data_IF_807118825330
#
_entry.id   IF_807118825330
#
_cell.length_a   1.000
_cell.length_b   1.000
_cell.length_c   1.000
_cell.angle_alpha   90.00
_cell.angle_beta   90.00
_cell.angle_gamma   90.00
#
_symmetry.space_group_name_H-M   'P 1'
#
loop_
_entity.id
_entity.type
_entity.pdbx_description
1 polymer ?
#
# COMPACT_ATOMS: atom_id res chain seq x y z
N UNK A 1 -4.34 -96.52 -19.36
CA UNK A 1 -5.37 -96.06 -18.98
C UNK A 1 -6.02 -94.24 -19.04
N UNK A 2 -6.22 -93.69 -20.29
CA UNK A 2 -7.04 -92.39 -19.97
C UNK A 2 -8.58 -92.93 -19.83
N UNK A 3 -9.43 -91.94 -19.55
CA UNK A 3 -9.90 -90.49 -20.02
C UNK A 3 -10.19 -89.00 -18.45
N UNK A 4 -9.47 -88.65 -18.73
CA UNK A 4 -10.13 -87.00 -19.33
C UNK A 4 -11.17 -86.06 -18.24
N UNK A 5 -11.81 -84.80 -18.61
CA UNK A 5 -11.06 -83.64 -18.62
C UNK A 5 -11.54 -82.47 -18.10
N UNK A 6 -11.32 -81.73 -18.24
CA UNK A 6 -11.50 -79.98 -18.90
C UNK A 6 -11.92 -78.61 -18.13
N UNK A 7 -11.11 -77.79 -18.43
CA UNK A 7 -12.27 -76.11 -18.65
C UNK A 7 -11.92 -75.11 -17.87
N UNK A 8 -10.76 -74.58 -18.39
CA UNK A 8 -10.79 -72.95 -18.85
C UNK A 8 -10.28 -71.62 -17.59
N UNK A 9 -10.13 -70.51 -17.54
CA UNK A 9 -9.57 -69.74 -18.81
C UNK A 9 -7.97 -69.04 -18.55
N UNK A 10 -7.42 -68.35 -19.45
CA UNK A 10 -7.20 -67.42 -20.47
C UNK A 10 -7.20 -66.45 -19.42
N UNK A 11 -5.69 -65.40 -19.44
CA UNK A 11 -5.35 -64.87 -21.07
C UNK A 11 -3.82 -64.61 -20.99
N UNK A 12 -2.81 -64.66 -21.85
CA UNK A 12 -1.81 -63.91 -21.99
C UNK A 12 -2.08 -62.44 -22.19
N UNK A 13 -1.09 -61.19 -21.96
CA UNK A 13 0.68 -61.21 -22.29
C UNK A 13 1.03 -59.48 -21.98
N UNK A 14 2.26 -58.95 -22.07
CA UNK A 14 3.33 -58.67 -22.94
C UNK A 14 3.87 -57.53 -21.90
N UNK A 15 5.18 -57.58 -22.16
CA UNK A 15 6.62 -57.32 -22.62
C UNK A 15 7.00 -55.81 -22.31
N UNK A 16 8.20 -55.35 -22.11
CA UNK A 16 9.16 -55.35 -22.18
C UNK A 16 9.46 -53.53 -21.87
N UNK A 17 10.08 -53.12 -21.41
CA UNK A 17 11.85 -51.72 -21.80
C UNK A 17 10.64 -50.70 -22.35
N UNK A 18 11.33 -49.65 -21.75
CA UNK A 18 12.57 -48.75 -21.90
C UNK A 18 13.23 -47.74 -20.88
N UNK A 19 14.43 -47.61 -21.09
CA UNK A 19 14.93 -46.83 -20.07
C UNK A 19 15.37 -45.62 -20.90
N UNK A 20 14.81 -44.58 -20.75
CA UNK A 20 14.81 -43.38 -21.12
C UNK A 20 14.59 -42.00 -20.32
N UNK A 21 16.10 -40.95 -20.32
CA UNK A 21 15.69 -39.90 -19.03
C UNK A 21 14.53 -38.94 -19.67
N UNK A 22 14.08 -38.66 -18.83
CA UNK A 22 13.19 -37.11 -18.76
C UNK A 22 13.98 -36.09 -17.85
N UNK A 23 14.53 -35.22 -18.35
CA UNK A 23 14.85 -34.13 -17.06
C UNK A 23 13.57 -33.97 -16.95
N UNK A 24 13.09 -34.23 -15.57
CA UNK A 24 12.38 -33.27 -14.83
C UNK A 24 12.50 -32.16 -13.87
N UNK A 25 12.19 -31.05 -15.47
CA UNK A 25 12.01 -29.89 -14.88
C UNK A 25 11.16 -29.59 -13.62
N UNK A 26 11.91 -29.04 -13.11
CA UNK A 26 11.16 -28.48 -11.31
C UNK A 26 9.79 -27.95 -11.88
N UNK A 27 9.07 -27.99 -11.66
CA UNK A 27 7.32 -27.35 -11.79
C UNK A 27 7.38 -26.06 -10.43
N UNK A 28 8.30 -25.20 -10.93
CA UNK A 28 7.91 -24.17 -10.03
C UNK A 28 6.23 -23.94 -10.13
N UNK A 29 5.75 -24.58 -9.10
CA UNK A 29 4.20 -24.82 -8.83
C UNK A 29 4.39 -22.86 -8.07
N UNK A 30 4.13 -22.10 -8.94
CA UNK A 30 3.65 -21.08 -8.75
C UNK A 30 2.40 -20.93 -7.50
N UNK A 31 2.66 -21.33 -6.62
CA UNK A 31 1.48 -21.26 -5.33
C UNK A 31 1.35 -19.75 -4.93
N UNK A 32 0.14 -19.29 -5.28
CA UNK A 32 -0.30 -17.86 -4.76
C UNK A 32 0.19 -17.65 -3.21
N UNK A 33 0.92 -16.72 -3.02
CA UNK A 33 2.03 -16.60 -1.60
C UNK A 33 0.55 -16.78 -0.50
N UNK A 34 0.92 -17.63 0.35
CA UNK A 34 -0.49 -17.92 1.10
C UNK A 34 -0.68 -16.84 2.06
N UNK A 35 -1.84 -16.64 2.93
CA UNK A 35 -2.07 -15.53 3.61
C UNK A 35 -1.63 -15.82 5.05
N UNK A 36 -0.85 -15.11 5.01
CA UNK A 36 0.30 -15.37 6.21
C UNK A 36 -0.54 -14.55 7.35
N UNK A 37 -1.45 -15.33 8.02
CA UNK A 37 -2.21 -15.04 8.92
C UNK A 37 -1.14 -14.41 9.95
N UNK A 38 -1.76 -13.71 10.38
CA UNK A 38 -0.93 -12.72 12.10
C UNK A 38 -1.85 -13.35 13.21
N UNK A 39 -2.41 -14.15 12.83
CA UNK A 39 -3.37 -14.90 14.36
C UNK A 39 -2.24 -15.79 14.72
N UNK A 40 -2.51 -16.44 16.44
CA UNK A 40 -1.68 -16.38 17.52
C UNK A 40 -0.83 -17.81 17.14
N UNK A 41 -0.57 -18.52 16.00
CA UNK A 41 -0.15 -20.03 15.47
C UNK A 41 0.79 -19.99 14.30
N UNK A 42 0.79 -18.86 13.41
CA UNK A 42 1.55 -19.58 12.51
C UNK A 42 2.78 -18.59 11.98
N UNK A 43 3.70 -18.73 13.17
CA UNK A 43 5.27 -18.06 11.98
C UNK A 43 6.34 -19.44 13.13
N UNK A 44 6.30 -20.24 11.72
CA UNK A 44 7.56 -21.58 12.52
C UNK A 44 8.32 -21.52 11.15
N UNK A 45 8.88 -20.88 10.04
CA UNK A 45 9.39 -21.79 9.50
C UNK A 45 11.09 -20.87 9.27
N UNK A 46 11.84 -21.58 9.91
CA UNK A 46 13.07 -21.91 10.28
C UNK A 46 13.31 -21.24 11.82
N UNK A 47 13.49 -22.50 12.57
CA UNK A 47 14.50 -21.79 13.79
C UNK A 47 13.93 -21.18 14.85
N UNK A 48 13.58 -21.67 15.65
CA UNK A 48 13.62 -21.70 17.61
C UNK A 48 13.13 -19.85 17.73
N UNK A 49 11.96 -20.46 18.41
CA UNK A 49 11.66 -19.12 19.27
C UNK A 49 10.18 -18.91 19.16
N UNK A 50 8.92 -18.98 19.83
CA UNK A 50 7.65 -19.26 19.15
C UNK A 50 7.28 -17.88 19.78
N UNK A 51 6.91 -17.12 18.42
CA UNK A 51 5.99 -15.56 18.34
C UNK A 51 4.91 -15.55 19.31
N UNK A 52 4.31 -16.65 20.30
CA UNK A 52 3.09 -16.59 20.76
C UNK A 52 2.71 -15.39 21.48
N UNK A 53 2.08 -14.80 21.54
CA UNK A 53 1.50 -13.22 22.09
C UNK A 53 2.47 -12.33 22.23
N UNK A 54 3.46 -12.08 21.68
CA UNK A 54 4.15 -10.66 21.25
C UNK A 54 3.45 -9.23 21.33
N UNK A 55 2.94 -9.01 22.52
CA UNK A 55 2.17 -7.34 22.51
C UNK A 55 3.72 -6.46 22.60
N UNK A 56 3.53 -5.27 21.79
CA UNK A 56 4.48 -4.00 22.38
C UNK A 56 5.63 -4.57 21.06
N UNK A 57 7.16 -4.28 21.80
CA UNK A 57 7.83 -3.96 20.71
C UNK A 57 8.50 -5.67 20.04
N UNK A 58 8.61 -6.15 20.81
CA UNK A 58 8.56 -8.01 20.28
C UNK A 58 7.66 -8.51 18.85
N UNK A 59 6.44 -8.03 18.94
CA UNK A 59 5.38 -8.40 17.79
C UNK A 59 5.46 -7.40 16.74
N UNK A 60 6.05 -6.07 16.94
CA UNK A 60 6.67 -5.77 16.12
C UNK A 60 8.03 -6.04 15.11
N UNK A 61 8.74 -6.95 16.01
CA UNK A 61 10.05 -7.29 15.01
C UNK A 61 9.50 -9.10 14.70
N UNK A 62 8.90 -9.42 15.22
CA UNK A 62 8.26 -10.37 14.27
C UNK A 62 7.43 -10.19 13.04
N UNK A 63 7.04 -9.09 13.11
CA UNK A 63 6.43 -8.34 12.24
C UNK A 63 6.89 -8.08 11.37
N UNK A 64 8.14 -7.20 11.39
CA UNK A 64 8.97 -6.40 10.48
C UNK A 64 9.77 -7.78 9.64
N UNK A 65 10.06 -8.79 10.58
CA UNK A 65 11.04 -10.16 9.97
C UNK A 65 9.80 -10.54 9.06
N UNK A 66 8.80 -10.67 8.78
CA UNK A 66 7.88 -10.91 8.15
C UNK A 66 7.81 -10.51 7.07
N UNK A 67 7.34 -9.36 6.99
CA UNK A 67 7.54 -8.17 5.66
C UNK A 67 8.92 -8.04 5.34
N UNK A 68 10.10 -8.27 5.62
CA UNK A 68 11.19 -8.29 5.21
C UNK A 68 11.44 -9.69 4.40
N UNK A 69 10.67 -10.30 4.64
CA UNK A 69 10.39 -11.88 4.14
C UNK A 69 9.60 -11.59 2.48
N UNK A 70 8.94 -10.68 2.44
CA UNK A 70 7.59 -10.78 1.95
C UNK A 70 8.25 -9.40 0.62
N UNK A 71 8.07 -10.11 -0.75
CA UNK A 71 7.78 -8.52 -1.42
C UNK A 71 7.20 -7.56 -1.36
N UNK A 72 7.16 -6.73 -1.07
CA UNK A 72 6.72 -5.50 -0.81
C UNK A 72 6.54 -4.66 -2.49
N UNK A 73 5.46 -3.93 -2.77
CA UNK A 73 5.39 -3.32 -3.97
C UNK A 73 5.89 -2.07 -4.33
N UNK A 74 6.39 -1.96 -5.32
CA UNK A 74 6.46 -0.18 -5.41
C UNK A 74 8.21 0.58 -4.72
N UNK A 75 8.45 -0.71 -4.07
CA UNK A 75 10.56 0.09 -3.43
C UNK A 75 10.12 0.51 -1.80
N UNK A 76 8.58 -0.13 -1.36
CA UNK A 76 8.27 0.06 -0.04
C UNK A 76 9.07 -0.75 1.22
N UNK A 77 9.74 -0.06 1.44
CA UNK A 77 10.95 -0.35 2.60
C UNK A 77 10.17 -0.36 4.31
N UNK A 78 10.57 -1.61 5.01
CA UNK A 78 10.08 -1.42 6.67
C UNK A 78 11.35 -1.68 7.34
N UNK A 79 11.30 -0.28 8.06
CA UNK A 79 11.82 -0.26 9.46
C UNK A 79 11.48 0.05 10.47
N UNK A 80 12.07 0.16 11.90
CA UNK A 80 11.95 0.13 13.06
C UNK A 80 12.06 1.28 13.32
N UNK A 81 11.24 2.29 14.07
CA UNK A 81 11.62 3.71 14.14
C UNK A 81 12.00 3.36 15.68
N UNK A 82 12.45 4.63 16.29
CA UNK A 82 13.01 5.08 17.62
C UNK A 82 11.68 4.56 18.89
N UNK A 83 10.41 4.99 18.15
CA UNK A 83 9.46 4.49 18.38
C UNK A 83 8.84 2.84 19.04
N UNK A 84 7.94 2.76 19.61
CA UNK A 84 7.44 1.21 19.60
C UNK A 84 6.37 1.24 18.37
N UNK A 85 7.10 1.31 17.18
CA UNK A 85 6.52 1.29 15.78
C UNK A 85 7.23 1.44 14.77
N UNK A 86 6.36 0.57 13.49
CA UNK A 86 6.85 -0.02 12.42
C UNK A 86 6.56 1.40 11.21
N UNK A 87 7.99 1.43 10.86
CA UNK A 87 7.65 2.50 9.25
C UNK A 87 7.63 1.84 7.91
N UNK A 88 6.58 1.85 7.24
CA UNK A 88 7.14 1.84 5.97
C UNK A 88 7.03 2.86 5.02
N UNK A 89 7.90 3.07 4.13
CA UNK A 89 8.67 4.62 3.61
C UNK A 89 8.50 3.80 2.09
N UNK A 90 8.33 4.93 1.45
CA UNK A 90 8.02 4.60 -0.09
C UNK A 90 10.09 5.44 -0.29
N UNK A 91 10.61 4.55 -0.90
CA UNK A 91 12.17 4.87 -1.63
C UNK A 91 12.44 5.14 -2.95
N UNK A 92 11.18 4.94 -3.68
CA UNK A 92 11.41 5.58 -5.24
C UNK A 92 11.03 6.80 -5.37
N UNK A 93 11.89 7.24 -6.19
CA UNK A 93 11.98 9.02 -6.36
C UNK A 93 10.97 9.05 -7.40
N UNK A 94 10.52 8.66 -8.20
CA UNK A 94 8.94 8.53 -9.28
C UNK A 94 8.04 8.24 -8.70
N UNK A 95 8.05 8.00 -7.62
CA UNK A 95 6.35 7.27 -7.11
C UNK A 95 5.98 8.82 -6.26
N UNK A 96 4.54 9.09 -6.95
CA UNK A 96 3.33 10.10 -5.53
C UNK A 96 3.98 10.01 -4.62
N UNK A 97 3.90 8.43 -3.76
CA UNK A 97 4.09 8.53 -2.16
C UNK A 97 5.27 8.65 -1.79
N UNK A 98 6.67 8.76 -2.75
CA UNK A 98 7.68 9.15 -1.50
C UNK A 98 7.91 9.79 -0.77
N UNK A 99 6.87 10.92 -0.33
CA UNK A 99 6.63 11.60 1.11
C UNK A 99 5.80 10.98 1.82
N UNK A 100 5.17 9.71 1.85
CA UNK A 100 4.40 9.18 2.23
C UNK A 100 4.84 8.06 3.16
N UNK A 101 4.51 7.82 4.37
CA UNK A 101 4.70 6.97 5.49
C UNK A 101 4.28 6.60 6.36
N UNK A 102 3.51 4.87 6.19
CA UNK A 102 2.48 4.14 6.62
C UNK A 102 3.06 3.60 8.01
N UNK A 103 2.62 4.12 9.27
CA UNK A 103 2.64 3.73 10.64
C UNK A 103 2.12 2.71 11.41
N UNK A 104 3.18 1.49 11.41
CA UNK A 104 2.31 -0.02 12.02
C UNK A 104 2.45 0.48 13.29
N UNK A 105 1.48 0.35 14.77
CA UNK A 105 1.88 0.36 15.97
C UNK A 105 1.42 -0.91 16.62
N UNK A 106 2.14 -0.67 17.99
CA UNK A 106 2.49 -1.84 18.43
C UNK A 106 1.27 -2.78 18.75
N UNK A 107 0.12 -2.06 18.84
CA UNK A 107 -1.43 -2.76 18.61
C UNK A 107 -2.05 -3.21 17.80
N UNK A 108 -0.83 -3.17 16.68
CA UNK A 108 -1.55 -3.47 15.32
C UNK A 108 -2.22 -2.08 14.28
N UNK A 109 -2.39 -1.57 15.07
CA UNK A 109 -3.26 -0.33 14.46
C UNK A 109 -2.18 0.19 13.32
N UNK A 110 -2.46 1.05 12.13
CA UNK A 110 -1.59 1.99 11.43
C UNK A 110 -2.82 3.25 11.36
N UNK A 111 -1.41 3.90 10.90
CA UNK A 111 -2.37 5.95 10.29
C UNK A 111 -0.91 6.08 9.17
N UNK A 112 -0.99 7.24 8.33
CA UNK A 112 -0.44 7.24 7.26
C UNK A 112 -0.13 9.12 7.44
N UNK A 113 0.85 9.18 7.38
CA UNK A 113 1.40 10.55 7.11
C UNK A 113 1.91 10.80 5.80
N UNK A 114 1.37 12.06 5.00
CA UNK A 114 2.16 12.69 3.75
C UNK A 114 2.98 13.83 4.35
N UNK A 115 3.95 13.74 4.06
CA UNK A 115 4.46 15.53 3.76
C UNK A 115 4.53 15.73 5.32
N UNK A 116 4.90 14.78 6.31
CA UNK A 116 4.84 15.44 7.71
C UNK A 116 3.15 15.62 8.42
N UNK A 117 2.13 16.06 7.15
CA UNK A 117 0.91 16.00 7.98
C UNK A 117 0.19 14.54 7.91
N UNK A 118 -0.56 14.56 9.05
CA UNK A 118 -1.44 12.94 9.52
C UNK A 118 -2.83 12.93 8.47
N UNK A 119 -2.76 11.84 7.63
CA UNK A 119 -3.94 11.40 6.85
C UNK A 119 -5.51 11.46 7.97
N UNK A 120 -6.33 12.17 7.42
CA UNK A 120 -7.50 12.31 8.12
C UNK A 120 -8.21 11.13 8.13
N UNK A 121 -8.68 10.37 9.27
CA UNK A 121 -9.33 9.21 9.75
C UNK A 121 -10.69 9.15 8.68
N UNK A 122 -11.38 10.14 8.16
CA UNK A 122 -12.32 10.64 7.49
C UNK A 122 -12.26 9.84 5.82
N UNK A 123 -10.84 9.63 5.08
CA UNK A 123 -10.00 9.51 4.24
C UNK A 123 -10.40 8.13 3.47
N UNK A 124 -11.21 7.99 2.39
CA UNK A 124 -11.36 6.94 2.24
C UNK A 124 -10.40 5.66 1.99
N UNK A 125 -9.20 5.81 1.91
CA UNK A 125 -8.22 4.63 2.26
C UNK A 125 -8.49 4.07 3.77
N UNK A 126 -9.06 4.96 4.61
CA UNK A 126 -9.02 4.06 5.81
C UNK A 126 -10.80 3.38 5.76
N UNK A 127 -11.69 3.95 4.63
CA UNK A 127 -13.11 3.13 5.06
C UNK A 127 -12.73 2.05 4.04
N UNK A 128 -11.71 1.61 3.01
CA UNK A 128 -11.64 0.68 2.20
C UNK A 128 -10.54 -0.52 3.11
N UNK A 129 -9.90 0.33 3.98
CA UNK A 129 -8.75 -0.91 5.09
C UNK A 129 -9.34 -0.96 6.21
N UNK A 130 -9.29 -2.08 6.51
CA UNK A 130 -9.64 -2.03 8.42
C UNK A 130 -8.62 -1.55 8.98
N UNK A 131 -8.83 -0.80 10.31
CA UNK A 131 -7.63 0.40 10.73
C UNK A 131 -6.22 -0.65 11.78
N UNK A 132 -6.78 -1.96 12.13
CA UNK A 132 -6.12 -3.05 12.65
C UNK A 132 -5.21 -3.93 11.44
N UNK A 133 -4.33 -4.22 11.21
CA UNK A 133 -3.63 -5.28 10.63
C UNK A 133 -3.79 -6.93 11.24
N UNK A 134 -4.46 -7.52 10.77
CA UNK A 134 -4.67 -9.00 11.32
C UNK A 134 -3.64 -9.63 9.98
N UNK A 135 -3.33 -9.03 8.65
CA UNK A 135 -2.62 -10.05 7.86
C UNK A 135 -1.89 -9.43 7.23
N UNK A 136 -0.57 -9.78 6.72
CA UNK A 136 0.49 -9.12 5.88
C UNK A 136 -0.10 -8.98 4.65
N UNK A 137 -0.88 -9.47 4.01
CA UNK A 137 -2.12 -9.26 2.86
C UNK A 137 -2.70 -7.86 2.74
N UNK A 138 -2.80 -7.34 4.30
CA UNK A 138 -3.62 -5.99 4.33
C UNK A 138 -2.63 -4.73 3.87
N UNK A 139 -1.54 -5.30 4.56
CA UNK A 139 -0.81 -4.05 4.15
C UNK A 139 -0.39 -4.05 2.76
N UNK A 140 -0.03 -4.92 2.08
CA UNK A 140 0.73 -5.21 0.88
C UNK A 140 -0.69 -4.82 -0.04
N UNK A 141 -2.04 -4.97 0.10
CA UNK A 141 -3.42 -4.33 -0.06
C UNK A 141 -3.29 -2.97 0.07
N UNK A 142 -3.04 -2.30 0.87
CA UNK A 142 -3.08 -0.97 1.72
C UNK A 142 -1.66 0.58 0.66
N UNK A 143 -0.55 -0.33 0.72
CA UNK A 143 0.38 -0.25 -0.13
C UNK A 143 0.01 0.01 -1.83
N UNK A 144 -0.50 -0.83 -2.49
CA UNK A 144 -0.75 -0.88 -3.37
C UNK A 144 -2.32 0.27 -4.00
N UNK A 145 -2.83 0.50 -2.74
CA UNK A 145 -3.79 1.29 -2.94
C UNK A 145 -3.52 2.81 -2.96
N UNK A 146 -1.94 2.85 -1.87
CA UNK A 146 -1.77 3.99 -1.49
C UNK A 146 -0.79 5.02 -3.53
N UNK A 147 -0.53 3.34 -3.91
CA UNK A 147 0.49 3.59 -5.32
C UNK A 147 -0.44 4.27 -6.23
N UNK A 148 -1.66 4.01 -6.36
CA UNK A 148 -2.60 4.98 -6.85
C UNK A 148 -3.65 5.99 -6.67
N UNK A 149 -2.48 6.67 -6.04
CA UNK A 149 -3.25 7.94 -5.15
C UNK A 149 -2.27 9.27 -5.96
N UNK A 150 -2.96 10.52 -5.95
CA UNK A 150 -1.43 11.40 -5.92
C UNK A 150 -2.02 12.49 -4.46
N UNK A 151 -0.94 12.93 -4.47
CA UNK A 151 -0.61 13.72 -3.50
C UNK A 151 -1.47 15.23 -3.71
N UNK A 152 -2.37 15.98 -2.79
CA UNK A 152 -3.25 16.95 -3.59
C UNK A 152 -2.15 18.21 -2.95
N UNK A 153 -1.77 19.09 -4.55
CA UNK A 153 -1.30 19.98 -4.95
C UNK A 153 -1.57 21.21 -4.13
N UNK A 154 -2.64 21.30 -2.99
CA UNK A 154 -3.75 22.37 -2.44
C UNK A 154 -3.65 23.43 -3.60
N UNK A 155 -3.74 24.89 -3.24
CA UNK A 155 -4.00 26.23 -3.87
C UNK A 155 -2.87 27.02 -3.92
N UNK A 156 -3.10 27.95 -5.23
CA UNK A 156 -2.19 28.95 -4.85
C UNK A 156 -2.27 30.51 -4.76
N UNK A 157 -1.87 30.77 -3.76
CA UNK A 157 -1.59 32.08 -2.76
C UNK A 157 -0.70 33.13 -3.19
N UNK A 158 -0.61 33.99 -3.96
CA UNK A 158 0.10 35.34 -4.16
C UNK A 158 0.06 35.52 -5.32
N UNK A 159 0.87 36.54 -5.78
CA UNK A 159 0.81 37.62 -7.18
C UNK A 159 2.05 36.55 -8.19
N UNK A 160 1.78 36.98 -9.41
CA UNK A 160 2.40 36.50 -10.46
C UNK A 160 4.26 36.42 -9.79
N UNK A 161 4.78 37.09 -9.40
CA UNK A 161 6.17 36.93 -8.62
C UNK A 161 6.53 36.07 -7.57
N UNK A 162 5.22 35.23 -6.74
CA UNK A 162 5.53 34.69 -5.74
C UNK A 162 4.23 33.76 -5.31
N UNK A 163 4.56 33.15 -6.18
CA UNK A 163 3.43 31.76 -6.32
C UNK A 163 3.69 30.71 -5.02
N UNK A 164 3.10 30.61 -3.86
CA UNK A 164 3.45 29.77 -2.91
C UNK A 164 1.58 28.73 -2.78
N UNK A 165 2.26 26.97 -2.53
CA UNK A 165 1.14 26.55 -2.58
C UNK A 165 0.77 26.07 -1.08
N UNK A 166 -0.24 26.43 -1.34
CA UNK A 166 -0.92 26.07 0.55
C UNK A 166 -1.89 25.24 -0.01
N UNK A 167 -2.32 24.60 1.21
CA UNK A 167 -3.30 23.92 1.62
C UNK A 167 -4.27 24.11 2.49
N UNK A 168 -5.50 23.89 1.81
CA UNK A 168 -6.72 24.21 2.84
C UNK A 168 -6.75 23.58 4.33
N UNK A 169 -7.51 24.31 5.49
CA UNK A 169 -7.39 23.47 6.63
C UNK A 169 -8.10 22.14 6.18
N UNK A 170 -8.67 21.87 5.71
CA UNK A 170 -9.68 20.46 5.25
C UNK A 170 -9.30 19.79 4.28
N UNK A 171 -7.98 20.25 4.01
CA UNK A 171 -7.42 19.63 2.67
C UNK A 171 -7.13 17.78 2.75
N UNK A 172 -7.59 17.20 1.97
CA UNK A 172 -8.00 15.61 1.86
C UNK A 172 -6.01 15.05 1.99
N UNK A 173 -5.55 15.91 1.47
CA UNK A 173 -4.01 15.40 1.50
C UNK A 173 -3.56 14.03 0.30
N UNK A 174 -4.39 13.25 0.13
CA UNK A 174 -4.05 11.99 -1.06
C UNK A 174 -5.71 12.73 -1.74
N UNK A 175 -5.46 12.05 -3.01
CA UNK A 175 -6.38 12.44 -4.26
C UNK A 175 -6.54 11.30 -5.08
N UNK A 176 -7.56 10.71 -5.71
CA UNK A 176 -7.62 10.35 -7.02
C UNK A 176 -7.06 10.72 -8.23
N UNK A 177 -6.66 9.79 -8.85
CA UNK A 177 -6.39 10.51 -10.40
C UNK A 177 -7.84 10.50 -11.12
N UNK A 178 -8.01 11.31 -12.42
CA UNK A 178 -7.07 12.17 -12.62
C UNK A 178 -7.51 13.26 -11.86
N UNK A 179 -7.77 13.86 -10.61
CA UNK A 179 -7.75 15.02 -10.00
C UNK A 179 -6.15 15.01 -9.21
N UNK A 180 -5.94 16.23 -9.56
CA UNK A 180 -4.33 16.60 -8.75
C UNK A 180 -4.77 17.27 -7.28
N UNK A 181 -6.17 18.17 -7.18
CA UNK A 181 -6.32 19.55 -6.31
C UNK A 181 -7.71 18.30 -5.57
N UNK A 182 -7.68 18.71 -4.31
CA UNK A 182 -8.86 17.94 -3.63
C UNK A 182 -9.90 19.27 -3.75
N UNK A 183 -11.44 18.98 -3.39
CA UNK A 183 -12.43 20.05 -3.50
C UNK A 183 -12.62 21.75 -2.64
N UNK A 184 -11.94 20.78 -1.21
CA UNK A 184 -11.35 22.02 -0.48
C UNK A 184 -10.64 22.74 -0.70
N UNK A 185 -9.66 22.51 -1.74
CA UNK A 185 -8.69 23.54 -1.83
C UNK A 185 -8.88 23.98 -3.26
N UNK A 186 -10.11 23.39 -4.31
CA UNK A 186 -10.62 24.21 -5.45
C UNK A 186 -11.72 25.27 -5.04
N UNK A 187 -12.08 25.34 -3.86
CA UNK A 187 -12.96 26.54 -3.51
C UNK A 187 -12.34 27.47 -2.74
N UNK A 188 -11.48 27.61 -1.89
CA UNK A 188 -9.87 28.30 -1.56
C UNK A 188 -9.25 28.95 -2.73
N UNK A 189 -9.46 27.87 -3.76
CA UNK A 189 -8.59 28.76 -5.01
C UNK A 189 -9.40 30.02 -5.76
N UNK A 190 -10.99 29.50 -6.00
CA UNK A 190 -11.45 30.28 -6.37
C UNK A 190 -12.17 31.28 -6.00
N UNK A 191 -12.32 31.17 -4.67
CA UNK A 191 -12.24 32.49 -3.57
C UNK A 191 -11.19 33.57 -3.49
N UNK A 192 -9.94 33.23 -3.48
CA UNK A 192 -8.92 34.08 -3.97
C UNK A 192 -8.58 34.57 -5.18
N UNK A 193 -9.19 34.28 -5.96
CA UNK A 193 -9.01 35.12 -7.19
C UNK A 193 -9.61 35.89 -7.38
N UNK A 194 -11.61 35.72 -6.82
CA UNK A 194 -12.21 36.40 -6.69
C UNK A 194 -11.73 37.91 -6.34
N UNK A 195 -11.12 37.93 -5.25
CA UNK A 195 -10.68 38.84 -4.01
C UNK A 195 -9.32 39.75 -4.66
N UNK A 196 -8.27 39.11 -5.60
CA UNK A 196 -7.48 39.60 -6.51
C UNK A 196 -7.71 40.71 -7.52
N UNK A 197 -8.96 40.25 -7.92
CA UNK A 197 -9.96 40.82 -9.24
C UNK A 197 -10.84 42.72 -9.31
N UNK A 198 -11.62 42.35 -7.86
CA UNK A 198 -11.32 43.37 -6.24
C UNK A 198 -10.72 44.88 -6.29
N UNK A 199 -9.58 44.07 -6.01
CA UNK A 199 -8.39 45.42 -5.88
C UNK A 199 -8.04 46.35 -7.21
N UNK A 200 -8.20 45.26 -8.10
CA UNK A 200 -7.36 46.03 -9.60
C UNK A 200 -8.27 47.25 -9.82
N UNK A 201 -9.62 46.70 -9.82
CA UNK A 201 -10.72 48.07 -10.08
C UNK A 201 -10.66 49.59 -9.64
N UNK A 202 -10.05 49.97 -8.54
CA UNK A 202 -10.16 51.05 -8.08
C UNK A 202 -9.36 52.38 -7.89
N UNK A 203 -8.33 52.27 -9.16
CA UNK A 203 -7.69 53.29 -9.07
C UNK A 203 -7.14 54.29 -10.38
N UNK A 204 -8.68 53.57 -11.66
CA UNK A 204 -9.18 54.85 -12.45
C UNK A 204 -9.60 56.05 -12.59
N UNK A 205 -10.17 56.72 -11.13
CA UNK A 205 -11.22 57.58 -11.47
C UNK A 205 -10.79 58.45 -10.35
N UNK A 206 -9.51 59.24 -10.43
CA UNK A 206 -9.12 60.58 -9.95
C UNK A 206 -8.12 61.41 -10.69
N UNK A 207 -8.95 61.53 -12.09
CA UNK A 207 -8.30 63.30 -12.85
C UNK A 207 -9.11 63.77 -13.44
N UNK A 208 -10.18 64.32 -12.99
CA UNK A 208 -10.88 65.83 -13.97
C UNK A 208 -11.57 65.95 -12.78
N UNK A 209 -11.24 67.06 -11.88
CA UNK A 209 -11.73 68.72 -11.73
C UNK A 209 -10.88 69.36 -11.10
N UNK A 210 -11.11 70.56 -11.78
CA UNK A 210 -10.26 71.95 -10.88
C UNK A 210 -9.40 72.59 -12.65
N UNK A 211 -9.89 73.68 -12.89
CA UNK A 211 -10.18 74.89 -13.39
C UNK A 211 -10.70 75.63 -14.73
#
# INVERSE_FOLDING_TARGET
MVPSPNMSAESEADAASDVTGAVETADIINTRPEFLSLNSWSFSLFGGGACRSLTGRRGLLCLLHALRRTVLPAHWVVVLADRPELQLLQCSRLSSMKDTIVHVQSDRSFYISVQNQLLPETHRVYEAHTPRVSHLSQLVSLLLCLEKLVVCRGFRVGSSTCRQQVRSAACHLLVAPPLSTCLPCLLEEEESEESEDEEESEEDETMMTES
#
